data_IF_502748217651
#
_entry.id   IF_502748217651
#
_cell.length_a   1.000
_cell.length_b   1.000
_cell.length_c   1.000
_cell.angle_alpha   90.00
_cell.angle_beta   90.00
_cell.angle_gamma   90.00
#
_symmetry.space_group_name_H-M   'P 1'
#
loop_
_entity.id
_entity.type
_entity.pdbx_description
1 polymer ?
#
# COMPACT_ATOMS: atom_id res chain seq x y z
N UNK A 1 28.56 16.93 -19.95
CA UNK A 1 28.43 15.60 -19.11
C UNK A 1 28.24 15.97 -17.31
N UNK A 2 27.43 15.73 -17.35
CA UNK A 2 26.93 16.03 -15.60
C UNK A 2 27.67 14.78 -14.91
N UNK A 3 28.28 15.32 -13.74
CA UNK A 3 29.08 14.67 -12.76
C UNK A 3 28.58 14.47 -11.29
N UNK A 4 28.47 13.65 -11.03
CA UNK A 4 27.45 13.62 -9.16
C UNK A 4 28.63 13.03 -8.54
N UNK A 5 28.62 14.42 -7.59
CA UNK A 5 29.62 14.23 -6.18
C UNK A 5 28.61 14.11 -5.09
N UNK A 6 29.55 13.16 -4.08
CA UNK A 6 28.95 13.30 -2.92
C UNK A 6 29.55 14.75 -2.10
N UNK A 7 28.79 15.18 -2.08
CA UNK A 7 28.70 16.65 -0.78
C UNK A 7 28.09 16.76 0.26
N UNK A 8 28.43 17.43 1.29
CA UNK A 8 27.62 17.74 2.52
C UNK A 8 26.81 19.29 2.15
N UNK A 9 25.36 18.77 2.55
CA UNK A 9 24.71 19.96 2.81
C UNK A 9 25.08 21.25 3.59
N UNK A 10 25.42 22.22 3.40
CA UNK A 10 25.45 23.27 4.54
C UNK A 10 24.17 23.39 5.55
N UNK A 11 23.64 23.16 5.05
CA UNK A 11 22.10 23.75 6.24
C UNK A 11 21.53 22.44 6.71
N UNK A 12 21.09 22.16 8.03
CA UNK A 12 20.30 21.13 8.53
C UNK A 12 19.66 20.93 8.10
N UNK A 13 19.24 19.75 7.48
CA UNK A 13 17.23 19.16 6.92
C UNK A 13 16.97 18.17 8.01
N UNK A 14 15.81 18.45 8.80
CA UNK A 14 15.21 17.99 9.61
C UNK A 14 13.69 17.21 8.95
N UNK A 15 13.31 15.90 9.44
CA UNK A 15 12.56 15.59 9.14
C UNK A 15 11.47 15.15 10.27
N UNK A 16 9.99 15.57 10.07
CA UNK A 16 9.21 14.94 11.31
C UNK A 16 8.12 14.02 10.51
N UNK A 17 7.79 13.68 11.56
CA UNK A 17 6.43 12.49 11.17
C UNK A 17 5.63 11.91 12.37
N UNK A 18 4.20 11.58 11.68
CA UNK A 18 3.26 10.93 13.10
C UNK A 18 2.50 9.39 12.21
N UNK A 19 2.45 8.49 12.98
CA UNK A 19 1.67 7.54 12.10
C UNK A 19 0.47 7.58 13.45
N UNK A 20 -0.53 6.64 12.96
CA UNK A 20 -1.33 6.24 13.98
C UNK A 20 -2.29 5.30 13.34
N UNK A 21 -2.57 3.88 13.87
CA UNK A 21 -2.53 2.98 13.77
C UNK A 21 -4.45 2.21 14.54
N UNK A 22 -5.26 1.73 13.55
CA UNK A 22 -6.55 1.53 14.49
C UNK A 22 -6.58 -0.31 13.91
N UNK A 23 -6.85 -0.63 14.81
CA UNK A 23 -7.79 -2.60 14.68
C UNK A 23 -8.79 -2.16 15.41
N UNK A 24 -9.79 -2.91 14.83
CA UNK A 24 -11.21 -3.09 15.48
C UNK A 24 -11.98 -4.26 15.09
N UNK A 25 -11.82 -5.04 15.73
CA UNK A 25 -12.69 -6.41 16.23
C UNK A 25 -14.39 -6.20 16.36
N UNK A 26 -14.79 -6.15 15.22
CA UNK A 26 -16.50 -5.82 15.23
C UNK A 26 -17.11 -7.08 15.57
N UNK A 27 -16.74 -8.43 15.49
CA UNK A 27 -17.08 -9.78 15.93
C UNK A 27 -15.84 -10.85 15.97
N UNK A 28 -15.79 -12.41 16.21
CA UNK A 28 -15.09 -13.03 15.90
C UNK A 28 -14.63 -12.99 14.78
N UNK A 29 -15.43 -12.80 13.82
CA UNK A 29 -15.04 -13.14 12.52
C UNK A 29 -14.40 -11.98 11.60
N UNK A 30 -14.49 -10.44 11.95
CA UNK A 30 -14.78 -9.30 11.44
C UNK A 30 -13.94 -8.64 11.87
N UNK A 31 -12.89 -8.12 11.12
CA UNK A 31 -11.99 -7.03 11.76
C UNK A 31 -11.97 -5.98 10.55
N UNK A 32 -11.95 -4.42 10.99
CA UNK A 32 -12.00 -3.07 10.63
C UNK A 32 -10.29 -2.81 10.92
N UNK A 33 -9.46 -2.41 9.84
CA UNK A 33 -8.08 -1.51 10.12
C UNK A 33 -8.12 -0.45 9.54
N UNK A 34 -7.20 0.43 10.26
CA UNK A 34 -6.98 1.62 9.72
C UNK A 34 -5.46 2.21 10.00
N UNK A 35 -5.19 3.15 9.39
CA UNK A 35 -3.46 3.42 9.39
C UNK A 35 -3.51 4.65 8.80
N UNK A 36 -3.25 5.80 9.37
CA UNK A 36 -2.46 7.22 8.67
C UNK A 36 -1.15 7.64 8.72
N UNK A 37 -0.77 8.49 8.42
CA UNK A 37 1.01 8.74 8.10
C UNK A 37 1.08 10.01 7.80
N UNK A 38 1.69 10.74 8.78
CA UNK A 38 2.04 12.18 8.03
C UNK A 38 3.63 12.42 7.96
N UNK A 39 3.96 12.71 7.20
CA UNK A 39 5.79 13.28 7.13
C UNK A 39 5.62 14.93 6.37
N UNK A 40 6.85 15.29 6.95
CA UNK A 40 6.99 16.83 6.78
C UNK A 40 8.74 16.35 6.66
N UNK A 41 9.30 17.07 5.23
CA UNK A 41 10.33 17.42 5.62
C UNK A 41 10.78 19.42 5.98
N UNK A 42 11.42 19.59 6.92
CA UNK A 42 11.72 21.04 7.23
C UNK A 42 12.84 21.28 6.70
N UNK A 43 12.67 22.37 5.45
CA UNK A 43 14.00 23.06 5.27
C UNK A 43 14.47 24.48 6.27
N UNK A 44 15.16 23.93 6.39
CA UNK A 44 15.90 25.55 6.97
C UNK A 44 17.21 26.21 6.04
N UNK A 45 16.78 26.63 5.63
CA UNK A 45 17.10 27.80 4.80
C UNK A 45 17.71 27.23 2.90
N UNK A 46 17.13 28.80 2.51
CA UNK A 46 16.37 28.42 1.04
C UNK A 46 17.80 28.92 -0.04
N UNK A 47 18.89 29.32 0.55
CA UNK A 47 20.32 29.38 -0.17
C UNK A 47 20.91 28.07 -0.44
N UNK A 48 20.55 27.23 -0.27
CA UNK A 48 21.67 26.00 -0.26
C UNK A 48 21.72 25.40 -1.40
N UNK A 49 22.34 25.61 -2.32
CA UNK A 49 21.90 24.47 -3.91
C UNK A 49 21.90 23.10 -4.01
N UNK A 50 22.21 22.47 -2.40
CA UNK A 50 21.91 21.39 -2.53
C UNK A 50 20.18 20.91 -1.93
N UNK A 51 19.33 20.81 -2.37
CA UNK A 51 18.37 20.45 -2.17
C UNK A 51 17.87 18.55 -1.64
N UNK A 52 17.82 18.20 -0.25
CA UNK A 52 17.85 17.22 -0.11
C UNK A 52 16.78 16.20 -0.87
N UNK A 53 16.33 15.01 -1.54
CA UNK A 53 15.76 14.44 -2.02
C UNK A 53 15.08 13.51 -1.26
N UNK A 54 13.60 14.19 -0.86
CA UNK A 54 12.47 14.12 -0.11
C UNK A 54 11.58 13.23 -0.37
N UNK A 55 11.76 12.09 -1.41
CA UNK A 55 10.60 11.68 -2.34
C UNK A 55 9.51 10.64 -1.44
N UNK A 56 9.28 11.22 -0.57
CA UNK A 56 8.11 10.55 0.75
C UNK A 56 6.42 11.66 0.82
N UNK A 57 5.40 10.57 0.44
CA UNK A 57 3.91 11.83 0.43
C UNK A 57 3.96 12.50 1.77
N UNK A 58 3.68 13.63 2.01
CA UNK A 58 2.94 14.02 3.09
C UNK A 58 1.77 13.42 3.78
N UNK A 59 1.11 12.94 3.16
CA UNK A 59 -0.13 12.16 3.69
C UNK A 59 -0.66 11.08 2.75
N UNK A 60 -0.24 9.98 4.14
CA UNK A 60 -0.89 8.66 3.09
C UNK A 60 -2.14 7.64 4.45
N UNK A 61 -2.56 7.61 3.80
CA UNK A 61 -3.57 6.31 4.71
C UNK A 61 -4.28 5.09 3.95
N UNK A 62 -4.52 3.84 4.84
CA UNK A 62 -4.85 2.26 4.61
C UNK A 62 -6.17 2.64 5.34
N UNK A 63 -6.94 1.35 4.59
CA UNK A 63 -8.32 1.35 5.33
C UNK A 63 -8.95 -0.01 4.98
N UNK A 64 -8.68 -1.06 5.83
CA UNK A 64 -9.52 -2.17 5.50
C UNK A 64 -10.25 -2.96 5.96
N UNK A 65 -10.82 -4.30 5.93
CA UNK A 65 -12.23 -4.76 6.38
C UNK A 65 -11.94 -5.81 5.79
N UNK A 66 -11.98 -6.93 7.04
CA UNK A 66 -11.43 -8.66 6.84
C UNK A 66 -12.49 -9.55 7.39
N UNK A 67 -12.82 -10.22 6.85
CA UNK A 67 -13.93 -11.56 7.10
C UNK A 67 -12.69 -12.79 7.11
N UNK A 68 -12.50 -13.51 8.49
CA UNK A 68 -12.33 -15.17 8.09
C UNK A 68 -13.72 -15.98 8.94
N UNK A 69 -13.08 -17.21 7.94
CA UNK A 69 -14.19 -17.95 8.47
C UNK A 69 -16.07 -17.79 8.35
N UNK A 70 -15.85 -17.06 7.48
CA UNK A 70 -17.59 -16.80 7.41
C UNK A 70 -18.57 -18.17 6.61
N UNK A 71 -19.66 -18.15 7.33
CA UNK A 71 -20.74 -19.24 6.86
C UNK A 71 -21.55 -17.72 6.16
N UNK A 72 -21.71 -18.43 4.98
CA UNK A 72 -22.57 -17.46 4.11
C UNK A 72 -24.01 -17.81 4.16
N UNK A 73 -24.31 -19.12 4.45
CA UNK A 73 -25.53 -20.06 4.96
C UNK A 73 -25.20 -21.17 5.74
N UNK A 74 -26.19 -20.85 6.34
CA UNK A 74 -25.75 -21.99 7.58
C UNK A 74 -26.16 -23.60 7.35
N UNK A 75 -27.06 -23.60 6.23
CA UNK A 75 -27.66 -25.40 5.65
C UNK A 75 -26.49 -25.51 4.82
N UNK A 76 -25.79 -25.00 4.31
CA UNK A 76 -24.97 -25.30 3.12
C UNK A 76 -23.39 -25.67 3.07
N UNK A 77 -22.84 -26.90 3.44
CA UNK A 77 -21.38 -26.82 3.88
C UNK A 77 -20.32 -26.23 2.52
N UNK A 78 -20.94 -26.01 1.36
CA UNK A 78 -20.50 -25.43 0.43
C UNK A 78 -19.62 -23.79 0.28
N UNK A 79 -20.93 -23.24 1.35
CA UNK A 79 -20.50 -21.70 1.79
C UNK A 79 -20.02 -21.91 2.91
N UNK A 80 -19.07 -22.61 3.70
CA UNK A 80 -18.62 -22.10 4.19
C UNK A 80 -16.80 -22.08 4.30
N UNK A 81 -16.26 -21.99 5.85
CA UNK A 81 -15.16 -21.56 5.51
C UNK A 81 -14.29 -20.56 4.00
N UNK A 82 -14.80 -19.56 4.36
CA UNK A 82 -14.67 -18.28 3.20
C UNK A 82 -14.03 -17.02 3.90
N UNK A 83 -13.23 -16.44 3.45
CA UNK A 83 -12.67 -15.60 3.85
C UNK A 83 -12.25 -14.50 2.69
N UNK A 84 -12.26 -13.25 3.19
CA UNK A 84 -12.07 -12.15 2.29
C UNK A 84 -11.29 -11.08 2.88
N UNK A 85 -10.45 -10.35 2.49
CA UNK A 85 -10.15 -8.92 2.62
C UNK A 85 -10.34 -8.13 1.48
N UNK A 86 -10.37 -6.53 2.09
CA UNK A 86 -10.47 -5.52 0.85
C UNK A 86 -10.06 -4.52 2.03
N UNK A 87 -8.76 -3.87 0.73
CA UNK A 87 -8.10 -3.16 1.35
C UNK A 87 -8.11 -1.57 0.19
N UNK A 88 -8.21 -0.72 1.10
CA UNK A 88 -7.64 0.66 0.38
C UNK A 88 -7.14 1.54 0.47
N UNK A 89 -5.98 2.24 0.01
CA UNK A 89 -4.66 2.60 0.38
C UNK A 89 -5.00 4.01 -0.44
N UNK A 90 -5.04 5.06 -0.15
CA UNK A 90 -4.82 6.46 -0.20
C UNK A 90 -3.11 7.06 -0.38
N UNK A 91 -3.09 7.77 -1.39
CA UNK A 91 -1.21 7.98 -0.98
C UNK A 91 -1.42 9.43 -1.79
N UNK A 92 -1.02 10.69 -1.41
CA UNK A 92 -0.93 11.92 -1.54
C UNK A 92 0.19 12.21 -3.16
N UNK A 93 0.32 13.07 -3.85
CA UNK A 93 0.85 13.68 -4.98
C UNK A 93 2.08 14.20 -4.36
N UNK A 94 3.16 14.08 -4.69
CA UNK A 94 4.48 14.46 -4.29
C UNK A 94 5.69 14.68 -5.32
N UNK A 95 6.53 15.46 -5.16
CA UNK A 95 7.41 15.54 -6.20
C UNK A 95 8.64 14.83 -5.52
N UNK A 96 8.67 14.30 -6.73
CA UNK A 96 10.30 13.33 -6.92
C UNK A 96 11.49 13.59 -7.49
N UNK A 97 12.45 13.79 -6.71
CA UNK A 97 13.78 14.47 -6.73
C UNK A 97 14.59 13.10 -7.09
N UNK A 98 15.15 12.77 -8.04
CA UNK A 98 15.97 11.64 -8.42
C UNK A 98 17.25 12.19 -8.87
N UNK A 99 17.16 13.25 -10.14
CA UNK A 99 18.32 13.39 -10.48
C UNK A 99 18.11 14.56 -11.22
N UNK A 100 18.42 15.96 -12.08
CA UNK A 100 18.40 17.14 -12.62
C UNK A 100 17.14 16.89 -13.62
N UNK A 101 17.27 15.24 -14.19
CA UNK A 101 16.87 15.04 -15.63
C UNK A 101 15.82 13.97 -15.38
N UNK A 102 15.51 13.56 -13.83
CA UNK A 102 14.23 12.86 -13.22
C UNK A 102 13.76 13.17 -12.20
N UNK A 103 13.25 14.63 -12.42
CA UNK A 103 12.77 15.36 -11.17
C UNK A 103 11.68 15.93 -12.05
N UNK A 104 10.45 15.76 -11.27
CA UNK A 104 8.96 15.89 -11.33
C UNK A 104 7.84 14.94 -10.60
N UNK A 105 6.65 15.41 -10.83
CA UNK A 105 5.25 15.01 -9.95
C UNK A 105 4.96 14.36 -10.19
N UNK A 106 4.53 13.24 -9.16
CA UNK A 106 4.19 11.97 -8.92
C UNK A 106 2.97 12.29 -8.07
N UNK A 107 1.56 11.74 -9.17
CA UNK A 107 0.53 12.58 -8.56
C UNK A 107 -0.46 11.96 -7.69
N UNK A 108 -0.98 12.48 -6.88
CA UNK A 108 -1.75 11.45 -5.69
C UNK A 108 -2.81 10.12 -6.38
N UNK A 109 -2.74 9.09 -5.70
CA UNK A 109 -3.65 7.87 -6.61
C UNK A 109 -3.83 7.32 -5.37
N UNK A 110 -4.73 6.54 -5.62
CA UNK A 110 -5.74 5.40 -5.00
C UNK A 110 -6.01 4.14 -5.34
N UNK A 111 -5.74 3.06 -4.37
CA UNK A 111 -5.46 1.48 -4.79
C UNK A 111 -6.97 0.92 -3.85
N UNK A 112 -7.26 0.06 -4.75
CA UNK A 112 -8.35 -0.96 -3.91
C UNK A 112 -7.80 -2.45 -4.50
N UNK A 113 -7.19 -3.13 -3.55
CA UNK A 113 -6.92 -4.58 -3.04
C UNK A 113 -7.82 -5.64 -2.70
N UNK A 114 -8.25 -6.57 -3.48
CA UNK A 114 -9.40 -7.36 -2.64
C UNK A 114 -9.18 -8.88 -2.92
N UNK A 115 -9.01 -9.95 -1.90
CA UNK A 115 -8.79 -11.18 -1.97
C UNK A 115 -10.11 -12.25 -1.13
N UNK A 116 -10.25 -13.18 -2.26
CA UNK A 116 -11.16 -13.91 -1.04
C UNK A 116 -10.53 -15.48 -0.93
N UNK A 117 -10.74 -15.98 -0.34
CA UNK A 117 -10.58 -17.14 -0.12
C UNK A 117 -11.30 -18.30 0.76
N UNK A 118 -10.93 -19.59 -0.19
CA UNK A 118 -12.04 -20.63 0.34
C UNK A 118 -10.86 -21.81 1.32
N UNK A 119 -11.52 -22.30 2.39
CA UNK A 119 -10.68 -23.52 2.62
C UNK A 119 -11.33 -25.03 1.82
N UNK A 120 -10.71 -25.58 2.04
CA UNK A 120 -11.39 -26.79 1.32
C UNK A 120 -10.56 -27.99 2.53
N UNK A 121 -11.50 -28.74 3.93
CA UNK A 121 -10.89 -29.28 4.76
C UNK A 121 -10.42 -30.47 4.06
N UNK A 122 -11.18 -31.37 3.33
CA UNK A 122 -11.71 -32.60 2.66
C UNK A 122 -9.91 -32.78 2.32
N UNK A 123 -9.76 -31.88 1.55
CA UNK A 123 -8.37 -32.09 0.87
C UNK A 123 -7.37 -31.08 1.51
N UNK A 124 -7.04 -30.83 2.34
CA UNK A 124 -6.05 -29.89 3.39
C UNK A 124 -5.68 -28.72 2.29
N UNK A 125 -6.49 -28.29 1.47
CA UNK A 125 -6.28 -27.45 0.70
C UNK A 125 -7.16 -26.38 1.11
N UNK A 126 -6.28 -25.26 0.29
CA UNK A 126 -6.72 -23.79 0.87
C UNK A 126 -6.70 -22.73 -0.58
N UNK A 127 -8.02 -22.34 -1.42
CA UNK A 127 -8.08 -21.45 -3.14
C UNK A 127 -8.12 -19.98 -2.01
N UNK A 128 -7.03 -19.72 -2.80
CA UNK A 128 -7.28 -17.77 -3.31
C UNK A 128 -7.20 -17.23 -4.51
N UNK A 129 -7.64 -16.34 -4.91
CA UNK A 129 -7.91 -15.29 -5.35
C UNK A 129 -7.95 -14.11 -4.83
N UNK A 130 -7.44 -13.32 -5.72
CA UNK A 130 -6.94 -11.75 -5.65
C UNK A 130 -6.41 -10.80 -6.92
N UNK A 131 -6.86 -9.43 -6.24
CA UNK A 131 -6.56 -8.53 -7.16
C UNK A 131 -5.70 -7.50 -6.41
N UNK A 132 -4.44 -6.90 -6.70
CA UNK A 132 -3.81 -5.20 -6.62
C UNK A 132 -4.79 -4.45 -7.48
N UNK A 133 -5.19 -3.63 -7.15
CA UNK A 133 -5.86 -2.52 -7.88
C UNK A 133 -6.84 -2.94 -8.83
N UNK A 134 -8.14 -3.28 -8.44
CA UNK A 134 -8.84 -3.76 -9.37
C UNK A 134 -9.65 -3.37 -9.86
N UNK A 135 -9.33 -2.09 -9.37
CA UNK A 135 -10.26 -0.79 -10.21
C UNK A 135 -9.05 -0.50 -11.34
N UNK A 136 -8.03 -0.70 -11.61
CA UNK A 136 -6.75 -0.87 -12.43
C UNK A 136 -6.29 1.01 -12.91
N UNK A 137 -6.55 1.53 -11.16
CA UNK A 137 -5.90 2.93 -11.38
C UNK A 137 -4.52 3.00 -11.69
N UNK A 138 -4.04 3.12 -13.10
CA UNK A 138 -2.70 3.37 -13.28
C UNK A 138 -2.12 4.49 -12.94
N UNK A 139 -1.05 4.12 -12.15
CA UNK A 139 -0.52 5.37 -11.49
C UNK A 139 1.49 4.89 -11.40
N UNK A 140 2.55 5.90 -11.31
CA UNK A 140 3.59 5.66 -11.58
C UNK A 140 4.19 5.83 -9.35
N UNK A 141 5.14 4.90 -8.93
CA UNK A 141 5.29 5.22 -7.91
C UNK A 141 6.85 6.16 -7.48
N UNK A 142 7.33 6.70 -8.95
CA UNK A 142 8.85 6.82 -9.28
C UNK A 142 8.30 8.15 -10.09
N UNK A 143 8.84 9.49 -10.34
CA UNK A 143 8.90 9.70 -11.37
C UNK A 143 9.43 9.31 -12.67
N UNK A 144 9.11 8.68 -14.31
CA UNK A 144 9.81 8.62 -15.42
C UNK A 144 9.72 6.75 -15.00
N UNK A 145 9.28 6.36 -13.76
CA UNK A 145 8.89 4.63 -13.29
C UNK A 145 7.96 4.47 -14.36
N UNK A 146 7.70 3.19 -14.95
CA UNK A 146 6.34 2.03 -15.40
C UNK A 146 5.30 2.59 -14.69
N UNK A 147 4.63 2.41 -15.02
CA UNK A 147 2.93 2.44 -15.36
C UNK A 147 2.50 1.20 -14.43
N UNK A 148 2.30 1.44 -13.11
CA UNK A 148 1.56 0.04 -12.51
C UNK A 148 -0.34 0.01 -12.52
N UNK A 149 -0.57 -1.10 -13.65
CA UNK A 149 -2.01 -1.09 -13.14
C UNK A 149 -2.34 -2.36 -12.35
N UNK A 150 -3.13 -2.85 -12.43
CA UNK A 150 -3.92 -4.22 -12.02
C UNK A 150 -3.41 -5.38 -12.39
N UNK A 151 -3.23 -6.54 -10.97
CA UNK A 151 -2.54 -7.73 -11.03
C UNK A 151 -3.41 -8.53 -10.31
N UNK A 152 -3.84 -9.66 -11.19
CA UNK A 152 -5.04 -10.61 -11.06
C UNK A 152 -3.84 -11.96 -10.01
N UNK A 153 -4.13 -12.48 -9.15
CA UNK A 153 -3.70 -13.67 -8.73
C UNK A 153 -4.39 -14.86 -8.30
N UNK A 154 -4.04 -16.27 -8.74
CA UNK A 154 -4.98 -17.33 -7.85
C UNK A 154 -3.98 -17.90 -7.55
N UNK A 155 -4.02 -19.12 -5.95
CA UNK A 155 -2.98 -19.72 -5.66
C UNK A 155 -3.52 -21.06 -4.73
N UNK A 156 -3.18 -21.93 -4.69
CA UNK A 156 -3.37 -23.18 -4.09
C UNK A 156 -2.40 -23.64 -3.36
N UNK A 157 -2.79 -23.68 -1.89
CA UNK A 157 -1.88 -24.02 -0.67
C UNK A 157 -2.52 -25.32 -0.29
N UNK A 158 -1.31 -26.40 -0.25
CA UNK A 158 -1.79 -27.72 0.70
C UNK A 158 -1.05 -27.63 1.83
N UNK A 159 -1.77 -28.45 2.84
CA UNK A 159 -0.98 -28.61 4.22
C UNK A 159 -0.85 -30.09 3.84
N UNK A 160 0.38 -30.50 4.37
CA UNK A 160 0.75 -32.07 4.28
C UNK A 160 1.04 -32.61 5.50
N UNK A 161 0.31 -32.70 6.04
CA UNK A 161 0.40 -33.86 7.51
C UNK A 161 1.42 -34.95 7.46
#
# INVERSE_FOLDING_TARGET
QAYRMAANAENTVTTQGASIGINYYLHSNYSLNGNYSWNKLNEEGTEDPIIPAYNTPEHKYNLGITGRDIHLLSTNSTLRNFSFSINYKWVEGFTYEGSPQFTGDVPAYDLVDVQISKKLPELNATIKVGSSNVLNNKHYEVYGGPYIGRMTYCSLLFELN
#
